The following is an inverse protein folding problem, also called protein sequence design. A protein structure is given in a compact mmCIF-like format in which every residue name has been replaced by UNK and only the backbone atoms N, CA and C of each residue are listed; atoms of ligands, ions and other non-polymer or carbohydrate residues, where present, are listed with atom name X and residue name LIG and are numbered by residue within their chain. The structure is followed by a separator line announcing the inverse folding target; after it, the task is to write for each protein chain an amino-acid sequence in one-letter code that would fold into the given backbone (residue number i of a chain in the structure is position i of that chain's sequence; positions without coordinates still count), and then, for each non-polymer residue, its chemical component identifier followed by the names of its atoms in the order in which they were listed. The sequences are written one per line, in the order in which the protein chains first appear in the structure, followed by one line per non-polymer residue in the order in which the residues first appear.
data_IF_560369496925
#
_entry.id   IF_560369496925
#
_cell.length_a   1.000
_cell.length_b   1.000
_cell.length_c   1.000
_cell.angle_alpha   90.00
_cell.angle_beta   90.00
_cell.angle_gamma   90.00
#
_symmetry.space_group_name_H-M   'P 1'
#
loop_
_entity.id
_entity.type
_entity.pdbx_description
1 polymer ?
#
# COMPACT_ATOMS: atom_id res chain seq x y z
N UNK A 1 -23.27 25.08 -12.37
CA UNK A 1 -22.12 24.49 -11.46
C UNK A 1 -22.76 22.56 -11.73
N UNK A 2 -21.39 22.68 -12.08
CA UNK A 2 -21.34 20.84 -13.08
C UNK A 2 -21.30 20.11 -12.20
N UNK A 3 -22.08 19.53 -10.95
CA UNK A 3 -21.72 18.76 -9.96
C UNK A 3 -21.48 17.58 -10.69
N UNK A 4 -19.86 17.28 -10.41
CA UNK A 4 -19.41 16.10 -11.43
C UNK A 4 -19.30 14.81 -10.58
N UNK A 5 -19.87 13.95 -10.89
CA UNK A 5 -20.27 12.79 -10.16
C UNK A 5 -19.26 11.68 -9.48
N UNK A 6 -19.24 11.36 -8.25
CA UNK A 6 -18.32 10.83 -7.69
C UNK A 6 -17.07 9.72 -7.83
N UNK A 7 -16.23 10.15 -7.92
CA UNK A 7 -15.42 8.94 -8.45
C UNK A 7 -14.67 7.95 -7.20
N UNK A 8 -15.71 7.13 -7.28
CA UNK A 8 -14.73 5.72 -7.67
C UNK A 8 -13.89 5.48 -6.69
N UNK A 9 -14.62 4.00 -5.68
CA UNK A 9 -13.68 3.00 -5.12
C UNK A 9 -12.02 3.39 -5.08
N UNK A 10 -11.39 4.24 -4.20
CA UNK A 10 -9.84 4.53 -4.33
C UNK A 10 -9.31 3.12 -3.97
N UNK A 11 -9.78 2.35 -2.81
CA UNK A 11 -9.09 1.07 -1.95
C UNK A 11 -10.23 -0.60 -2.46
N UNK A 12 -9.69 -1.37 -2.48
CA UNK A 12 -10.54 -2.33 -2.46
C UNK A 12 -9.83 -4.02 -1.60
N UNK A 13 -10.66 -4.23 -1.23
CA UNK A 13 -10.16 -5.22 0.04
C UNK A 13 -11.05 -6.51 -0.68
N UNK A 14 -10.33 -7.84 -0.55
CA UNK A 14 -10.10 -9.43 -1.24
C UNK A 14 -10.61 -10.08 0.23
N UNK A 15 -11.51 -10.07 0.42
CA UNK A 15 -11.84 -11.02 1.59
C UNK A 15 -11.32 -12.65 1.63
N UNK A 16 -11.19 -13.14 0.46
CA UNK A 16 -10.73 -14.12 0.52
C UNK A 16 -9.02 -14.42 0.77
N UNK A 17 -8.29 -13.19 0.59
CA UNK A 17 -6.88 -13.39 1.08
C UNK A 17 -6.46 -12.61 2.25
N UNK A 18 -7.37 -12.15 2.88
CA UNK A 18 -7.40 -11.05 4.06
C UNK A 18 -7.03 -12.19 5.26
N UNK A 19 -6.29 -12.08 5.94
CA UNK A 19 -6.58 -12.94 7.33
C UNK A 19 -6.53 -12.31 8.86
N UNK A 20 -6.71 -10.86 8.57
CA UNK A 20 -7.76 -10.28 9.79
C UNK A 20 -6.72 -9.96 10.84
N UNK A 21 -5.59 -9.67 10.02
CA UNK A 21 -4.09 -8.92 11.00
C UNK A 21 -4.86 -7.72 11.06
N UNK A 22 -5.50 -6.70 11.13
CA UNK A 22 -5.82 -5.35 11.26
C UNK A 22 -5.26 -4.57 11.11
N UNK A 23 -3.87 -4.59 10.88
CA UNK A 23 -2.63 -3.45 10.61
C UNK A 23 -3.19 -2.47 9.95
N UNK A 24 -3.51 -2.83 8.27
CA UNK A 24 -3.96 -1.79 7.70
C UNK A 24 -5.16 -0.84 7.92
N UNK A 25 -5.87 -1.32 9.41
CA UNK A 25 -6.99 -0.41 10.07
C UNK A 25 -6.15 0.66 11.02
N UNK A 26 -5.22 0.39 11.93
CA UNK A 26 -4.22 0.69 12.96
C UNK A 26 -3.51 2.24 12.00
N UNK A 27 -3.24 1.53 10.77
CA UNK A 27 -2.09 2.83 10.19
C UNK A 27 -2.73 2.70 9.12
N UNK A 28 -4.19 3.17 9.26
CA UNK A 28 -4.90 4.12 8.09
C UNK A 28 -5.38 5.45 8.81
N UNK A 29 -4.64 6.53 8.37
CA UNK A 29 -4.81 7.85 8.64
C UNK A 29 -6.02 8.23 8.86
N UNK A 30 -7.11 7.80 7.68
CA UNK A 30 -8.12 8.14 7.15
C UNK A 30 -9.10 7.41 7.51
N UNK A 31 -9.16 6.45 8.69
CA UNK A 31 -9.72 5.53 9.54
C UNK A 31 -10.65 4.58 7.99
N UNK A 32 -10.25 4.42 7.35
CA UNK A 32 -10.84 3.89 6.14
C UNK A 32 -11.35 2.30 5.85
N UNK A 33 -10.63 1.51 6.92
CA UNK A 33 -10.85 0.12 7.23
C UNK A 33 -11.13 0.23 8.79
N UNK A 34 -12.03 -1.04 8.54
CA UNK A 34 -12.77 -1.63 9.59
C UNK A 34 -12.73 -3.40 9.79
N UNK A 35 -12.39 -4.12 10.94
CA UNK A 35 -12.52 -5.75 10.73
C UNK A 35 -13.63 -5.76 10.94
N UNK A 36 -14.66 -6.54 10.05
CA UNK A 36 -16.19 -7.19 10.15
C UNK A 36 -15.87 -7.96 11.73
N UNK A 37 -17.33 -8.61 11.56
CA UNK A 37 -17.21 -9.73 12.83
C UNK A 37 -16.66 -11.25 12.29
N UNK A 38 -16.23 -11.71 11.55
CA UNK A 38 -15.60 -11.97 10.74
C UNK A 38 -13.86 -12.22 11.21
N UNK A 39 -13.59 -10.94 11.96
CA UNK A 39 -11.87 -10.30 11.59
C UNK A 39 -11.58 -10.35 10.53
N UNK A 40 -12.46 -9.76 9.17
CA UNK A 40 -12.05 -9.57 8.24
C UNK A 40 -11.87 -8.01 7.60
N UNK A 41 -10.90 -7.41 6.88
CA UNK A 41 -10.49 -6.07 6.47
C UNK A 41 -11.73 -5.71 5.49
N UNK A 42 -12.90 -4.76 6.25
CA UNK A 42 -13.52 -4.17 4.97
C UNK A 42 -13.97 -2.87 4.95
N UNK A 43 -14.11 -2.17 3.76
CA UNK A 43 -14.21 -1.03 3.78
C UNK A 43 -15.48 -0.02 3.56
N UNK A 44 -15.07 1.14 4.81
CA UNK A 44 -16.28 1.44 5.68
C UNK A 44 -17.16 3.35 5.52
N UNK A 45 -15.45 3.65 4.91
CA UNK A 45 -15.39 5.04 4.33
C UNK A 45 -14.68 5.32 3.10
N UNK A 46 -14.96 5.08 2.22
CA UNK A 46 -14.12 5.05 1.50
C UNK A 46 -13.96 6.51 0.39
N UNK A 47 -14.95 7.19 1.32
CA UNK A 47 -14.77 9.33 1.02
C UNK A 47 -13.25 9.38 1.49
N UNK A 48 -12.90 8.90 2.80
CA UNK A 48 -11.75 9.44 3.35
C UNK A 48 -10.94 9.02 2.89
N UNK A 49 -10.67 8.20 1.94
CA UNK A 49 -9.42 7.44 1.28
C UNK A 49 -8.22 8.44 0.64
N UNK A 50 -7.19 8.75 1.33
CA UNK A 50 -6.62 9.55 0.62
C UNK A 50 -5.24 9.04 -0.41
N UNK A 51 -5.28 7.52 -0.76
CA UNK A 51 -4.73 7.40 -1.35
C UNK A 51 -3.10 7.02 -0.85
N UNK A 52 -3.06 6.63 0.34
CA UNK A 52 -1.77 6.90 1.27
C UNK A 52 -0.81 5.55 0.78
N UNK A 53 -1.39 4.53 -0.01
CA UNK A 53 -0.71 3.02 -0.06
C UNK A 53 -0.43 2.36 0.81
N UNK A 54 -0.15 3.09 2.34
CA UNK A 54 -0.01 2.25 3.22
C UNK A 54 -0.59 0.88 3.76
N UNK A 55 -1.59 1.06 3.38
CA UNK A 55 -2.65 -0.48 3.74
C UNK A 55 -2.25 -1.63 2.92
N UNK A 56 -1.99 -0.99 1.58
CA UNK A 56 -1.58 -2.34 0.57
C UNK A 56 0.23 -2.09 1.06
N UNK A 57 0.93 -1.70 1.37
CA UNK A 57 2.42 -2.08 1.54
C UNK A 57 2.90 -2.71 2.72
N UNK A 58 1.81 -2.05 3.99
CA UNK A 58 1.93 -3.08 5.20
C UNK A 58 1.08 -4.71 5.48
N UNK A 59 0.46 -5.37 4.02
CA UNK A 59 -0.85 -5.82 3.76
C UNK A 59 0.37 -7.00 3.76
N UNK A 60 0.22 -8.27 4.91
CA UNK A 60 1.60 -9.44 4.91
C UNK A 60 0.97 -10.52 3.41
N UNK A 61 -0.23 -10.25 3.43
CA UNK A 61 -1.22 -11.45 2.76
C UNK A 61 -1.39 -10.47 1.37
N UNK A 62 -0.81 -9.16 0.74
CA UNK A 62 -1.58 -8.55 -0.01
C UNK A 62 -3.24 -8.57 -0.43
N UNK A 63 -3.90 -8.59 0.66
CA UNK A 63 -4.98 -8.59 0.39
C UNK A 63 -6.02 -7.22 0.17
N UNK A 64 -5.21 -6.39 -0.08
CA UNK A 64 -5.65 -4.90 -0.25
C UNK A 64 -4.78 -4.47 -1.48
N UNK A 65 -5.91 -3.53 -2.42
CA UNK A 65 -5.16 -2.70 -3.96
C UNK A 65 -5.81 -1.42 -3.63
N UNK A 66 -4.96 -0.26 -3.77
CA UNK A 66 -4.97 0.69 -3.61
C UNK A 66 -5.18 1.66 -5.40
N UNK A 67 -6.07 1.83 -5.42
CA UNK A 67 -6.35 2.52 -7.24
C UNK A 67 -5.97 4.09 -7.23
N UNK A 68 -4.41 4.13 -8.09
CA UNK A 68 -4.07 5.71 -8.27
C UNK A 68 -4.41 5.84 -9.46
N UNK A 69 -4.77 7.25 -9.69
CA UNK A 69 -5.42 7.75 -10.82
C UNK A 69 -3.73 8.84 -11.20
N UNK A 70 -3.05 8.04 -12.18
CA UNK A 70 -1.94 8.33 -13.12
C UNK A 70 -0.93 7.39 -13.63
N UNK A 71 -1.06 6.66 -15.18
CA UNK A 71 -0.04 6.09 -15.10
C UNK A 71 1.79 6.70 -16.00
N UNK A 72 1.81 7.87 -14.79
CA UNK A 72 3.11 8.58 -15.55
C UNK A 72 4.57 8.41 -14.06
N UNK A 73 4.13 8.10 -12.87
CA UNK A 73 5.33 8.20 -11.86
C UNK A 73 6.08 7.07 -11.80
N UNK A 74 5.96 6.59 -12.22
CA UNK A 74 7.03 5.57 -12.02
C UNK A 74 8.07 5.13 -12.45
N UNK A 75 8.53 6.51 -13.90
CA UNK A 75 10.02 6.93 -13.97
C UNK A 75 10.61 7.44 -12.93
N UNK A 76 11.32 6.66 -11.72
CA UNK A 76 12.42 6.95 -11.23
C UNK A 76 12.79 6.28 -10.11
N UNK A 77 12.40 4.58 -9.91
CA UNK A 77 13.37 3.92 -9.33
C UNK A 77 14.32 3.61 -9.45
N UNK A 78 15.67 4.84 -8.97
CA UNK A 78 17.11 4.80 -9.65
C UNK A 78 18.03 3.78 -9.64
N UNK A 79 18.11 3.56 -10.68
CA UNK A 79 19.25 2.00 -11.44
C UNK A 79 20.56 2.73 -10.49
N UNK A 80 20.90 3.36 -9.81
CA UNK A 80 22.09 3.58 -9.10
C UNK A 80 22.67 2.99 -8.24
N UNK A 81 21.73 2.47 -7.41
CA UNK A 81 22.00 1.96 -5.57
C UNK A 81 22.62 0.36 -5.86
N UNK A 82 23.36 -0.04 -7.02
CA UNK A 82 23.70 -1.33 -7.24
C UNK A 82 25.51 -1.63 -7.94
N UNK A 83 26.14 -0.32 -7.75
CA UNK A 83 27.51 -0.16 -8.25
C UNK A 83 28.55 0.56 -7.23
N UNK A 84 28.44 0.64 -6.20
CA UNK A 84 29.23 1.14 -5.28
C UNK A 84 29.43 0.34 -3.94
N UNK A 85 30.36 -0.24 -3.57
CA UNK A 85 31.15 -1.12 -2.36
C UNK A 85 30.54 -2.51 -2.54
N UNK A 86 30.93 -3.61 -3.61
CA UNK A 86 30.87 -4.61 -2.96
C UNK A 86 32.62 -5.01 -3.80
N UNK A 87 33.42 -6.13 -2.37
CA UNK A 87 34.60 -6.54 -3.16
C UNK A 87 35.73 -5.16 -3.42
N UNK A 88 36.41 -4.78 -1.95
CA UNK A 88 37.82 -4.45 -1.77
C UNK A 88 37.97 -4.38 -0.44
N UNK A 89 38.69 -5.49 0.14
CA UNK A 89 39.42 -5.10 1.17
C UNK A 89 39.78 -6.63 1.92
N UNK A 90 40.06 -7.86 1.13
CA UNK A 90 40.90 -8.49 2.63
C UNK A 90 42.14 -8.52 1.85
N UNK A 91 42.83 -7.20 2.44
CA UNK A 91 44.63 -7.29 2.93
C UNK A 91 44.81 -7.99 3.86
N UNK A 92 45.54 -9.03 3.91
CA UNK A 92 46.81 -9.47 4.89
C UNK A 92 47.68 -10.49 4.76
N UNK A 93 48.50 -11.07 4.36
CA UNK A 93 49.14 -12.19 4.78
C UNK A 93 50.59 -12.60 4.03
N UNK A 94 51.54 -11.79 3.86
CA UNK A 94 52.70 -13.03 3.93
C UNK A 94 53.45 -12.97 2.23
#
# INVERSE_FOLDING_TARGET
MARKDKGKNKVTVYPDWCKGCGICVEFCPGNVLELNDQGKSSVVREENCIRCGFCELHCPDFAIVVKDKDPESDQKVDRTVMSKDVTQNESEGK
#
